data_IF_850849361027
#
_entry.id   IF_850849361027
#
_cell.length_a   1.000
_cell.length_b   1.000
_cell.length_c   1.000
_cell.angle_alpha   90.00
_cell.angle_beta   90.00
_cell.angle_gamma   90.00
#
_symmetry.space_group_name_H-M   'P 1'
#
loop_
_entity.id
_entity.type
_entity.pdbx_description
1 polymer ?
#
# COMPACT_ATOMS: atom_id res chain seq x y z
N UNK A 1 13.66 -6.93 1.14
CA UNK A 1 12.35 -7.82 1.10
C UNK A 1 12.35 -7.78 -0.40
N UNK A 2 12.69 -9.05 -1.30
CA UNK A 2 12.19 -9.17 -2.41
C UNK A 2 10.60 -9.93 -2.80
N UNK A 3 9.62 -8.16 -2.72
CA UNK A 3 8.54 -8.63 -2.70
C UNK A 3 7.78 -9.03 -4.13
N UNK A 4 7.22 -10.30 -4.17
CA UNK A 4 6.50 -10.59 -5.19
C UNK A 4 5.34 -9.65 -5.26
N UNK A 5 4.93 -8.71 -6.45
CA UNK A 5 3.70 -7.99 -6.86
C UNK A 5 2.67 -8.88 -6.85
N UNK A 6 2.86 -10.50 -7.22
CA UNK A 6 1.54 -11.31 -7.55
C UNK A 6 2.63 -12.62 -6.72
N UNK A 7 1.18 -13.23 -6.67
CA UNK A 7 1.00 -14.80 -6.30
C UNK A 7 0.40 -15.68 -7.63
N UNK A 8 1.19 -16.91 -8.10
CA UNK A 8 0.43 -17.89 -8.48
C UNK A 8 -0.58 -18.59 -7.77
N UNK A 9 -1.76 -18.75 -8.68
CA UNK A 9 -3.29 -19.38 -7.62
C UNK A 9 -3.77 -20.21 -8.59
N UNK A 10 -4.09 -21.35 -8.20
CA UNK A 10 -5.02 -22.25 -8.98
C UNK A 10 -6.47 -21.84 -9.32
N UNK A 11 -7.35 -21.41 -10.12
CA UNK A 11 -8.77 -21.05 -10.89
C UNK A 11 -9.51 -21.83 -11.56
N UNK A 12 -10.74 -21.83 -11.65
CA UNK A 12 -11.36 -21.82 -13.08
C UNK A 12 -11.34 -21.02 -13.73
N UNK A 13 -11.24 -21.52 -14.62
CA UNK A 13 -11.29 -19.73 -15.76
C UNK A 13 -12.36 -20.45 -16.72
N UNK A 14 -13.41 -19.88 -16.93
CA UNK A 14 -14.64 -20.15 -17.87
C UNK A 14 -14.29 -19.15 -19.42
N UNK A 15 -14.20 -19.65 -20.49
CA UNK A 15 -14.07 -19.13 -21.35
C UNK A 15 -15.01 -20.30 -22.76
N UNK A 16 -15.80 -19.80 -23.59
CA UNK A 16 -15.96 -20.98 -24.35
C UNK A 16 -17.17 -21.75 -24.44
N UNK A 17 -18.02 -21.50 -23.36
CA UNK A 17 -18.76 -22.58 -22.89
C UNK A 17 -18.07 -23.33 -21.82
N UNK A 18 -16.80 -23.30 -21.44
CA UNK A 18 -16.07 -24.65 -21.12
C UNK A 18 -15.70 -23.55 -19.78
N UNK A 19 -15.60 -24.55 -19.02
CA UNK A 19 -14.41 -24.40 -17.48
C UNK A 19 -13.44 -24.62 -17.96
N UNK A 20 -12.01 -24.14 -17.19
CA UNK A 20 -10.89 -24.97 -17.57
C UNK A 20 -10.31 -25.00 -16.02
N UNK A 21 -9.50 -25.38 -15.21
CA UNK A 21 -8.55 -25.18 -14.32
C UNK A 21 -7.21 -24.95 -14.76
N UNK A 22 -6.79 -24.05 -14.32
CA UNK A 22 -5.44 -23.21 -15.02
C UNK A 22 -4.42 -22.77 -13.61
N UNK A 23 -3.12 -22.11 -13.57
CA UNK A 23 -2.63 -21.40 -13.13
C UNK A 23 -2.47 -19.14 -13.18
N UNK A 24 -2.99 -18.99 -12.48
CA UNK A 24 -2.59 -17.40 -13.50
C UNK A 24 -2.25 -16.81 -11.80
N UNK A 25 -1.81 -15.36 -12.60
CA UNK A 25 -0.99 -14.66 -10.99
C UNK A 25 -2.04 -13.84 -10.98
N UNK A 26 -1.89 -13.40 -9.43
CA UNK A 26 -3.22 -12.62 -8.53
C UNK A 26 -1.72 -11.87 -8.39
N UNK A 27 -2.55 -10.22 -8.41
CA UNK A 27 -1.67 -9.37 -7.74
C UNK A 27 -1.89 -9.53 -6.41
N UNK A 28 -1.05 -8.88 -5.57
CA UNK A 28 -0.70 -8.87 -3.92
C UNK A 28 -1.26 -7.78 -3.74
N UNK A 29 -2.36 -7.56 -2.53
CA UNK A 29 -2.95 -6.21 -2.05
C UNK A 29 -2.79 -6.31 -0.27
N UNK A 30 -2.14 -5.40 -0.07
CA UNK A 30 -1.29 -4.80 1.52
C UNK A 30 -2.25 -3.71 2.06
N UNK A 31 -2.86 -3.77 3.13
CA UNK A 31 -3.28 -2.98 3.61
C UNK A 31 -2.45 -1.67 4.62
N UNK A 32 -2.10 -0.47 4.32
CA UNK A 32 -0.86 0.53 4.73
C UNK A 32 -2.16 1.79 5.52
N UNK A 33 -1.47 1.74 6.94
CA UNK A 33 -2.53 2.63 7.79
C UNK A 33 -1.52 4.19 7.42
N UNK A 34 -1.99 4.83 7.88
CA UNK A 34 -0.79 6.46 7.96
C UNK A 34 -1.50 7.60 8.69
N UNK A 35 -0.39 7.58 9.59
CA UNK A 35 -0.40 8.31 10.76
C UNK A 35 0.31 9.69 10.73
N UNK A 36 -0.53 10.65 10.90
CA UNK A 36 -0.36 12.25 10.85
C UNK A 36 -0.06 12.76 12.14
N UNK A 37 0.98 13.49 13.05
CA UNK A 37 1.20 13.42 13.85
C UNK A 37 0.57 13.35 15.31
N UNK A 38 0.73 11.48 15.34
CA UNK A 38 0.07 10.77 16.20
C UNK A 38 -1.08 10.50 16.22
N UNK A 39 -2.03 11.13 14.79
CA UNK A 39 -3.24 11.13 14.74
C UNK A 39 -3.76 10.08 13.77
N UNK A 40 -4.48 8.66 13.45
CA UNK A 40 -4.63 8.30 12.12
C UNK A 40 -5.42 8.93 11.40
N UNK A 41 -5.03 8.97 9.90
CA UNK A 41 -5.31 9.77 9.22
C UNK A 41 -6.32 8.83 8.16
N UNK A 42 -5.80 7.79 7.22
CA UNK A 42 -6.31 7.19 6.30
C UNK A 42 -6.12 5.42 6.51
N UNK A 43 -6.64 4.60 6.27
CA UNK A 43 -6.36 2.87 6.36
C UNK A 43 -6.13 3.24 4.50
N UNK A 44 -5.19 2.76 3.64
CA UNK A 44 -5.29 2.20 2.48
C UNK A 44 -5.06 0.68 1.46
N UNK A 45 -5.63 0.40 0.55
CA UNK A 45 -5.30 -1.15 -0.12
C UNK A 45 -3.98 -0.70 -1.09
N UNK A 46 -3.01 -1.61 -1.09
CA UNK A 46 -2.21 -0.89 -2.02
C UNK A 46 -0.88 -1.84 -2.18
N UNK A 47 -0.01 -2.41 -2.96
CA UNK A 47 0.87 -3.27 -3.33
C UNK A 47 2.10 -2.89 -2.06
N UNK A 48 2.49 -4.47 -1.23
CA UNK A 48 3.71 -4.15 -0.67
C UNK A 48 4.94 -3.25 -1.30
N UNK A 49 5.09 -1.96 -1.46
CA UNK A 49 6.31 -1.61 -2.64
C UNK A 49 6.15 -0.25 -2.08
N UNK A 50 7.67 0.62 -2.87
CA UNK A 50 7.35 1.93 -2.53
C UNK A 50 6.57 2.77 -1.52
N UNK A 51 6.46 1.96 -0.61
CA UNK A 51 5.40 2.59 0.85
C UNK A 51 5.80 4.21 0.56
N UNK A 52 7.36 4.46 0.78
CA UNK A 52 7.04 6.26 1.48
C UNK A 52 6.59 6.68 -0.08
N UNK A 53 6.82 6.79 -1.45
CA UNK A 53 6.56 7.34 -1.83
C UNK A 53 4.95 7.18 -2.12
N UNK A 54 4.65 6.21 -2.56
CA UNK A 54 2.89 6.02 -2.31
C UNK A 54 2.37 7.06 -1.28
N UNK A 55 2.70 7.20 -0.12
CA UNK A 55 2.43 8.00 1.60
C UNK A 55 2.29 9.11 0.78
N UNK A 56 3.64 9.85 0.14
CA UNK A 56 3.83 11.10 -0.15
C UNK A 56 2.99 11.50 -1.25
N UNK A 57 2.66 10.66 -2.35
CA UNK A 57 1.91 10.91 -3.46
C UNK A 57 0.37 10.80 -2.73
N UNK A 58 -0.32 10.09 -1.64
CA UNK A 58 -1.06 10.02 -1.33
C UNK A 58 -1.23 11.27 -0.60
N UNK A 59 -0.40 11.68 0.68
CA UNK A 59 -0.94 13.00 1.09
C UNK A 59 -0.72 14.09 0.02
N UNK A 60 -0.08 14.34 -0.68
CA UNK A 60 -0.25 15.36 -1.84
C UNK A 60 -0.99 15.21 -2.77
N UNK A 61 -2.30 14.51 -2.58
CA UNK A 61 -3.62 13.73 -3.62
C UNK A 61 -4.78 14.71 -2.28
N UNK A 62 -4.89 14.20 -1.29
CA UNK A 62 -5.59 14.80 -0.78
C UNK A 62 -5.22 16.27 0.08
N UNK A 63 -4.86 16.62 -0.71
CA UNK A 63 -4.08 18.33 0.01
C UNK A 63 -3.71 18.70 1.24
N UNK A 64 -2.98 17.62 2.12
CA UNK A 64 -2.83 17.19 3.10
C UNK A 64 -1.48 18.25 3.16
N UNK A 65 -0.06 17.31 1.97
CA UNK A 65 1.00 18.94 1.65
C UNK A 65 1.03 19.41 0.21
N UNK A 66 1.44 20.33 0.23
CA UNK A 66 1.47 20.77 -1.50
C UNK A 66 3.30 20.51 -1.80
N UNK A 67 3.94 20.12 -0.43
CA UNK A 67 5.31 19.76 -1.20
C UNK A 67 6.07 19.06 -0.58
N UNK A 68 6.92 18.25 -0.50
CA UNK A 68 7.83 16.91 -0.13
C UNK A 68 8.23 17.64 1.84
N UNK A 69 9.07 18.77 1.42
CA UNK A 69 9.63 19.37 2.64
C UNK A 69 8.99 19.74 3.44
N UNK A 70 7.08 20.07 3.24
CA UNK A 70 6.28 20.21 4.40
C UNK A 70 6.38 18.40 5.46
N UNK A 71 7.24 17.85 5.12
CA UNK A 71 7.03 16.71 5.86
C UNK A 71 8.23 16.59 6.75
N UNK A 72 8.35 16.45 7.96
CA UNK A 72 9.19 16.71 8.63
C UNK A 72 10.27 14.94 9.24
N UNK A 73 9.12 14.36 9.25
CA UNK A 73 10.16 12.72 9.34
C UNK A 73 8.82 12.03 9.05
N UNK A 74 9.29 10.48 8.24
CA UNK A 74 8.64 9.47 8.12
C UNK A 74 8.90 8.19 8.62
N UNK A 75 8.37 7.95 9.52
CA UNK A 75 8.76 6.56 9.68
C UNK A 75 7.77 4.94 9.74
N UNK A 76 8.34 3.72 8.92
CA UNK A 76 7.90 2.82 8.92
C UNK A 76 8.00 2.00 9.77
N UNK A 77 6.88 1.77 10.54
CA UNK A 77 6.77 0.89 11.82
C UNK A 77 6.65 -0.70 11.36
N UNK A 78 6.87 -1.55 11.09
CA UNK A 78 6.37 -3.19 10.73
C UNK A 78 6.42 -4.15 11.61
N UNK A 79 6.53 -3.53 13.31
CA UNK A 79 6.58 -4.31 13.98
C UNK A 79 5.46 -5.05 14.57
N UNK A 80 4.28 -4.35 13.56
CA UNK A 80 2.82 -4.70 13.88
C UNK A 80 2.43 -5.91 13.10
N UNK A 81 0.98 -6.14 12.69
CA UNK A 81 0.32 -7.53 12.10
C UNK A 81 0.17 -6.90 10.47
N UNK A 82 -0.06 -5.34 10.74
CA UNK A 82 0.11 -4.49 9.34
C UNK A 82 0.81 -3.37 9.54
N UNK A 83 2.04 -3.05 8.54
CA UNK A 83 2.85 -1.91 8.17
C UNK A 83 2.15 -0.25 8.78
N UNK A 84 2.44 0.56 9.12
CA UNK A 84 1.93 1.74 9.84
C UNK A 84 3.18 2.75 9.03
N UNK A 85 2.99 3.47 8.35
CA UNK A 85 3.27 4.80 8.34
C UNK A 85 3.50 6.02 8.77
N UNK A 86 4.20 6.59 9.88
CA UNK A 86 4.13 7.30 10.93
C UNK A 86 4.93 9.00 10.21
N UNK A 87 3.98 9.55 10.29
CA UNK A 87 4.43 10.91 9.15
C UNK A 87 3.81 11.98 9.73
N UNK A 88 4.98 12.85 10.47
CA UNK A 88 5.64 14.36 11.51
C UNK A 88 5.73 15.65 10.54
N UNK A 89 4.46 16.18 10.07
CA UNK A 89 4.22 17.60 9.32
C UNK A 89 4.91 18.58 10.45
N UNK A 90 5.79 19.38 9.44
CA UNK A 90 6.34 20.63 9.89
C UNK A 90 4.50 21.84 10.20
N UNK A 91 4.75 22.30 11.49
CA UNK A 91 3.85 22.98 11.99
C UNK A 91 4.02 24.56 10.64
#
# INVERSE_FOLDING_TARGET
MTDSLSSSRAIVKYNQHRFTETTDKIVIEFPLTIYINNEEFATMVCSPQHFEEMVIGFLASEGVIHFKKEIKEMTLDEDRALPMYNCILKK
#
